data_IF_033820297396
#
_entry.id   IF_033820297396
#
_cell.length_a   1.000
_cell.length_b   1.000
_cell.length_c   1.000
_cell.angle_alpha   90.00
_cell.angle_beta   90.00
_cell.angle_gamma   90.00
#
_symmetry.space_group_name_H-M   'P 1'
#
loop_
_entity.id
_entity.type
_entity.pdbx_description
1 polymer ?
#
# COMPACT_ATOMS: atom_id res chain seq x y z
N UNK A 1 12.64 0.05 -6.25
CA UNK A 1 11.90 -1.58 -5.30
C UNK A 1 12.78 -2.74 -5.21
N UNK A 2 13.71 -2.65 -6.69
CA UNK A 2 15.02 -3.46 -7.07
C UNK A 2 16.35 -3.31 -6.77
N UNK A 3 17.09 -4.03 -6.54
CA UNK A 3 18.38 -3.54 -6.18
C UNK A 3 18.97 -2.76 -7.50
N UNK A 4 19.62 -1.99 -7.83
CA UNK A 4 20.15 -1.70 -8.93
C UNK A 4 21.31 -2.44 -9.33
N UNK A 5 21.33 -2.40 -10.85
CA UNK A 5 22.66 -3.32 -11.13
C UNK A 5 23.79 -3.46 -10.77
N UNK A 6 24.41 -2.11 -10.43
CA UNK A 6 25.30 -1.87 -9.34
C UNK A 6 25.24 -2.25 -8.14
N UNK A 7 24.70 -3.03 -7.47
CA UNK A 7 24.61 -2.79 -6.31
C UNK A 7 26.12 -3.69 -5.53
N UNK A 8 26.55 -3.30 -4.39
CA UNK A 8 27.78 -3.79 -4.19
C UNK A 8 27.19 -5.52 -3.44
N UNK A 9 26.20 -5.86 -2.99
CA UNK A 9 25.95 -7.32 -2.67
C UNK A 9 25.40 -8.33 -4.07
N UNK A 10 25.63 -7.68 -4.99
CA UNK A 10 25.32 -8.29 -6.52
C UNK A 10 24.24 -9.12 -5.99
N UNK A 11 23.35 -8.26 -5.79
CA UNK A 11 21.76 -8.61 -6.06
C UNK A 11 20.71 -7.81 -6.77
N UNK A 12 21.30 -8.07 -8.03
CA UNK A 12 20.76 -7.13 -8.84
C UNK A 12 19.57 -7.93 -9.43
N UNK A 13 18.46 -7.11 -9.42
CA UNK A 13 16.85 -7.37 -9.80
C UNK A 13 16.27 -8.27 -8.47
N UNK A 14 17.28 -8.37 -7.67
CA UNK A 14 16.47 -8.83 -6.66
C UNK A 14 15.32 -7.98 -5.84
N UNK A 15 14.30 -8.05 -5.35
CA UNK A 15 13.55 -7.63 -4.98
C UNK A 15 14.26 -7.23 -2.86
N UNK A 16 14.39 -6.04 -2.83
CA UNK A 16 14.79 -5.69 -1.58
C UNK A 16 14.00 -6.21 -0.52
N UNK A 17 12.96 -6.27 0.12
CA UNK A 17 12.06 -6.43 1.07
C UNK A 17 11.99 -5.06 1.70
N UNK A 18 10.74 -5.20 2.61
CA UNK A 18 10.32 -3.89 3.18
C UNK A 18 11.23 -3.34 4.66
N UNK A 19 12.35 -4.11 4.88
CA UNK A 19 13.01 -3.64 5.87
C UNK A 19 14.12 -2.53 5.34
N UNK A 20 14.63 -3.06 4.20
CA UNK A 20 15.78 -3.06 3.47
C UNK A 20 15.48 -1.47 3.18
N UNK A 21 14.12 -1.42 2.28
CA UNK A 21 12.87 -0.45 1.72
C UNK A 21 13.17 0.92 2.69
N UNK A 22 12.81 0.75 3.84
CA UNK A 22 12.51 1.40 5.03
C UNK A 22 14.04 1.84 5.61
N UNK A 23 15.12 1.06 5.62
CA UNK A 23 16.41 1.55 5.91
C UNK A 23 16.40 2.43 5.06
N UNK A 24 17.36 2.35 3.65
CA UNK A 24 17.24 3.43 2.63
C UNK A 24 16.52 4.98 2.28
N UNK A 25 14.92 5.07 3.06
CA UNK A 25 14.46 5.78 3.03
C UNK A 25 14.66 6.28 4.19
N UNK A 26 15.03 5.75 5.76
CA UNK A 26 15.44 7.01 6.97
C UNK A 26 16.91 6.99 6.86
N UNK A 27 17.81 6.78 5.85
CA UNK A 27 19.13 7.05 5.50
C UNK A 27 18.95 8.70 4.58
N UNK A 28 17.66 8.45 3.68
CA UNK A 28 17.34 10.02 3.03
C UNK A 28 16.55 10.74 3.70
N UNK A 29 16.13 10.63 4.67
CA UNK A 29 15.35 11.38 5.88
C UNK A 29 14.87 11.23 7.26
N UNK A 30 16.48 11.13 8.00
CA UNK A 30 16.41 10.38 9.07
C UNK A 30 15.17 11.43 10.10
N UNK A 31 15.14 12.44 10.05
CA UNK A 31 13.59 12.96 10.76
C UNK A 31 12.49 12.83 10.82
N UNK A 32 12.37 11.63 9.72
CA UNK A 32 10.85 11.30 9.20
C UNK A 32 10.62 9.70 9.77
N UNK A 33 11.62 9.66 10.52
CA UNK A 33 11.91 7.53 10.61
C UNK A 33 12.51 7.63 11.60
N UNK A 34 11.12 7.25 12.54
CA UNK A 34 11.74 7.26 13.96
C UNK A 34 12.44 5.85 14.59
N UNK A 35 12.03 4.93 14.30
CA UNK A 35 12.59 3.58 14.43
C UNK A 35 13.88 3.11 14.08
N UNK A 36 14.57 2.65 14.78
CA UNK A 36 16.32 2.49 15.24
C UNK A 36 16.86 1.47 14.29
N UNK A 37 16.43 0.29 13.98
CA UNK A 37 16.36 -0.62 13.25
C UNK A 37 14.90 -1.43 12.70
N UNK A 38 14.95 -1.66 11.14
CA UNK A 38 13.66 -1.80 10.74
C UNK A 38 13.90 -3.26 10.04
N UNK A 39 15.36 -3.92 10.50
CA UNK A 39 15.37 -5.59 10.33
C UNK A 39 14.58 -6.05 11.31
N UNK A 40 15.17 -5.62 12.78
CA UNK A 40 14.35 -6.62 13.55
C UNK A 40 12.66 -5.74 13.71
N UNK A 41 11.81 -5.27 13.09
CA UNK A 41 10.92 -5.58 12.84
C UNK A 41 10.03 -6.85 12.22
N UNK A 42 8.04 -6.56 12.40
CA UNK A 42 7.98 -7.93 12.19
C UNK A 42 7.57 -7.30 10.43
N UNK A 43 7.54 -7.78 9.41
CA UNK A 43 7.13 -7.79 7.51
C UNK A 43 5.90 -6.98 7.95
N UNK A 44 4.68 -7.65 8.71
CA UNK A 44 3.16 -8.13 8.96
C UNK A 44 2.77 -7.78 10.55
N UNK A 45 1.59 -7.40 11.05
CA UNK A 45 1.33 -8.01 12.21
C UNK A 45 0.21 -8.55 11.65
N UNK A 46 0.35 -10.10 12.26
CA UNK A 46 -0.99 -10.74 13.04
C UNK A 46 -1.23 -11.44 11.18
N UNK A 47 -2.15 -12.49 10.63
CA UNK A 47 -2.74 -12.57 9.79
C UNK A 47 -2.99 -11.69 8.41
N UNK A 48 -4.48 -10.76 9.36
CA UNK A 48 -5.16 -9.92 8.95
C UNK A 48 -4.64 -8.79 9.31
N UNK A 49 -3.56 -8.02 9.26
CA UNK A 49 -3.29 -7.14 9.16
C UNK A 49 -3.74 -6.12 10.31
N UNK A 50 -3.43 -6.69 11.50
CA UNK A 50 -4.34 -6.32 12.74
C UNK A 50 -3.53 -5.32 13.37
N UNK A 51 -2.99 -4.43 12.73
CA UNK A 51 -2.04 -3.65 13.60
C UNK A 51 -3.45 -1.91 14.08
N UNK A 52 -2.91 -1.67 15.30
CA UNK A 52 -3.41 -0.66 15.84
C UNK A 52 -3.46 0.41 15.74
N UNK A 53 -4.57 1.44 15.66
CA UNK A 53 -4.92 2.26 14.02
C UNK A 53 -3.50 3.45 15.31
N UNK A 54 -3.44 3.27 16.35
CA UNK A 54 -2.53 4.40 17.03
C UNK A 54 -1.01 4.27 16.81
N UNK A 55 -0.85 2.87 16.29
CA UNK A 55 0.80 2.14 16.64
C UNK A 55 1.26 2.54 15.25
N UNK A 56 2.18 3.98 15.35
CA UNK A 56 2.87 4.07 14.29
C UNK A 56 3.56 3.42 13.62
N UNK A 57 4.38 2.55 14.68
CA UNK A 57 5.85 1.58 14.33
C UNK A 57 5.46 -0.30 14.40
N UNK A 58 4.52 -0.43 13.97
CA UNK A 58 3.99 -1.62 14.52
C UNK A 58 4.85 -2.82 13.72
N UNK A 59 4.83 -2.81 12.90
CA UNK A 59 5.24 -3.65 11.23
C UNK A 59 6.03 -2.76 10.19
N UNK A 60 6.58 -3.53 9.37
CA UNK A 60 7.33 -2.55 8.36
C UNK A 60 6.52 -2.63 7.15
N UNK A 61 5.46 -3.18 6.98
CA UNK A 61 4.14 -2.60 6.02
C UNK A 61 3.43 -1.87 6.29
N UNK A 62 3.00 -1.53 8.12
CA UNK A 62 1.92 -0.58 8.35
C UNK A 62 2.69 0.95 8.02
N UNK A 63 4.18 0.79 8.69
CA UNK A 63 5.07 2.12 8.07
C UNK A 63 4.97 2.33 6.70
N UNK A 64 5.19 1.65 5.79
CA UNK A 64 5.02 1.56 4.56
C UNK A 64 3.85 2.21 4.17
N UNK A 65 2.83 1.46 4.51
CA UNK A 65 1.41 2.07 3.80
C UNK A 65 1.07 3.50 4.33
N UNK A 66 1.63 3.63 5.82
CA UNK A 66 1.07 5.19 6.20
C UNK A 66 1.96 6.06 5.56
N UNK A 67 2.88 6.07 4.30
CA UNK A 67 3.48 6.83 4.53
C UNK A 67 3.13 8.03 2.91
N UNK A 68 3.50 9.02 3.02
CA UNK A 68 2.76 10.23 2.13
C UNK A 68 3.07 10.09 0.74
N UNK A 69 3.90 9.81 0.60
CA UNK A 69 4.33 9.44 -0.89
C UNK A 69 3.48 7.60 -1.25
N UNK A 70 2.63 7.31 -0.87
CA UNK A 70 2.05 5.98 -0.89
C UNK A 70 0.30 6.73 -1.02
N UNK A 71 0.31 7.49 0.02
CA UNK A 71 -1.28 7.75 0.13
C UNK A 71 -1.65 8.82 -0.33
N UNK A 72 -0.92 10.15 -0.88
CA UNK A 72 -0.98 11.13 -1.32
C UNK A 72 -0.65 10.78 -2.99
N UNK A 73 -0.47 10.52 -3.39
CA UNK A 73 -0.09 9.62 -4.94
C UNK A 73 -1.25 8.96 -5.49
N UNK A 74 -2.23 10.18 -6.19
CA UNK A 74 -3.30 9.64 -7.27
C UNK A 74 -2.68 8.04 -8.07
N UNK A 75 -3.83 6.56 -8.11
CA UNK A 75 -3.51 5.94 -9.01
C UNK A 75 -3.26 6.06 -10.16
N UNK A 76 -2.56 4.87 -10.76
CA UNK A 76 -2.60 4.73 -12.23
C UNK A 76 -3.98 5.28 -12.79
N UNK A 77 -4.78 4.18 -11.97
CA UNK A 77 -6.51 4.52 -12.98
C UNK A 77 -6.84 5.70 -12.59
N UNK A 78 -6.94 6.59 -11.54
CA UNK A 78 -7.27 7.75 -11.26
C UNK A 78 -7.05 8.69 -12.25
N UNK A 79 -6.03 8.76 -12.74
CA UNK A 79 -4.91 9.49 -13.82
C UNK A 79 -5.33 9.33 -15.23
N UNK A 80 -5.39 8.10 -15.08
CA UNK A 80 -5.96 7.75 -16.42
C UNK A 80 -7.35 7.96 -16.76
N UNK A 81 -8.55 7.53 -15.92
CA UNK A 81 -9.94 8.13 -16.26
C UNK A 81 -10.11 9.62 -15.44
N UNK A 82 -9.39 10.62 -15.22
CA UNK A 82 -9.00 11.74 -14.81
C UNK A 82 -8.66 12.10 -16.65
N UNK A 83 -7.67 11.55 -17.10
CA UNK A 83 -7.37 11.73 -18.52
C UNK A 83 -8.37 11.81 -19.25
N UNK A 84 -9.28 11.18 -19.32
CA UNK A 84 -10.57 10.70 -20.34
C UNK A 84 -11.72 11.63 -19.80
N UNK A 85 -11.61 12.39 -18.60
CA UNK A 85 -12.60 13.41 -17.87
C UNK A 85 -14.01 12.63 -17.13
N UNK A 86 -13.64 11.44 -16.57
CA UNK A 86 -13.72 10.46 -15.62
C UNK A 86 -13.61 10.71 -14.51
N UNK A 87 -14.66 10.31 -13.19
CA UNK A 87 -14.57 10.50 -11.96
C UNK A 87 -14.50 8.90 -11.18
N UNK A 88 -12.93 8.21 -10.67
CA UNK A 88 -12.86 6.94 -10.08
C UNK A 88 -13.84 7.02 -8.93
N UNK A 89 -14.78 6.06 -8.13
CA UNK A 89 -15.35 5.60 -7.14
C UNK A 89 -14.17 4.19 -6.41
N UNK A 90 -13.82 4.42 -5.50
CA UNK A 90 -13.38 3.30 -4.71
C UNK A 90 -14.69 2.72 -4.01
N UNK A 91 -15.57 1.88 -3.89
CA UNK A 91 -15.96 1.17 -2.97
C UNK A 91 -15.39 0.69 -1.82
N UNK A 92 -16.15 0.73 -0.54
CA UNK A 92 -15.30 -0.40 0.36
C UNK A 92 -15.50 -2.08 0.17
N UNK A 93 -14.48 -2.72 0.18
CA UNK A 93 -14.26 -4.24 0.03
C UNK A 93 -15.57 -5.10 0.66
N UNK A 94 -16.06 -5.80 0.16
CA UNK A 94 -17.14 -6.76 0.72
C UNK A 94 -18.63 -6.08 1.36
N UNK A 95 -18.98 -4.94 0.86
CA UNK A 95 -19.89 -4.26 0.83
C UNK A 95 -20.98 -4.23 -0.48
N UNK A 96 -21.26 -5.58 -1.05
CA UNK A 96 -22.03 -5.32 -2.00
C UNK A 96 -23.57 -4.37 -2.37
N UNK A 97 -23.84 -4.21 -0.56
CA UNK A 97 -24.68 -3.47 -0.70
C UNK A 97 -24.74 -2.22 -1.07
N UNK A 98 -23.27 -1.35 -1.06
CA UNK A 98 -23.06 -0.36 -1.58
C UNK A 98 -22.55 -0.32 -3.01
N UNK A 99 -22.27 -1.68 -3.44
CA UNK A 99 -22.03 -1.71 -5.69
C UNK A 99 -23.15 -1.70 -6.16
N UNK A 100 -23.43 -0.61 -6.71
CA UNK A 100 -25.18 -0.23 -7.45
C UNK A 100 -24.98 -1.13 -8.82
N UNK A 101 -23.93 -1.87 -9.29
CA UNK A 101 -23.57 -2.63 -10.23
C UNK A 101 -24.07 -4.10 -9.85
N UNK A 102 -23.75 -4.53 -8.82
CA UNK A 102 -24.31 -5.82 -7.72
C UNK A 102 -25.79 -5.72 -7.76
N UNK A 103 -26.19 -4.44 -7.36
CA UNK A 103 -27.88 -3.99 -7.36
C UNK A 103 -28.19 -4.12 -8.36
N UNK A 104 -28.22 -4.41 -9.60
CA UNK A 104 -28.75 -3.52 -10.93
C UNK A 104 -28.52 -5.23 -10.99
N UNK A 105 -27.65 -6.04 -10.79
CA UNK A 105 -27.42 -7.53 -11.20
C UNK A 105 -28.61 -8.04 -10.12
N UNK A 106 -28.86 -7.78 -9.06
CA UNK A 106 -29.51 -8.80 -7.71
C UNK A 106 -31.27 -8.19 -8.58
N UNK A 107 -31.16 -6.79 -8.99
CA UNK A 107 -32.86 -6.67 -9.60
C UNK A 107 -32.88 -7.61 -10.56
N UNK A 108 -31.98 -7.33 -11.92
CA UNK A 108 -32.47 -8.25 -13.24
C UNK A 108 -32.52 -9.46 -12.83
N UNK A 109 -31.82 -10.33 -11.87
CA UNK A 109 -31.95 -11.73 -11.87
C UNK A 109 -33.52 -11.75 -11.40
N UNK A 110 -33.82 -11.15 -10.62
CA UNK A 110 -35.05 -11.14 -10.01
C UNK A 110 -36.34 -11.17 -10.48
N UNK A 111 -36.49 -9.88 -11.62
CA UNK A 111 -37.21 -10.00 -12.91
C UNK A 111 -37.49 -11.55 -13.77
N UNK A 112 -36.08 -12.29 -13.88
CA UNK A 112 -36.53 -13.88 -14.18
C UNK A 112 -36.90 -14.70 -14.04
#
# INVERSE_FOLDING_TARGET
MYFPPDDPRDSKGIFKGMAVILEERKHKNPSKFTVPNYTKLKAQCGKNFDCQKDQINCCCQWILYTQPDFVEVESLLEMLCKGCGYQVLFLPKFHCELNFIEQCWGFAKWLY
#
